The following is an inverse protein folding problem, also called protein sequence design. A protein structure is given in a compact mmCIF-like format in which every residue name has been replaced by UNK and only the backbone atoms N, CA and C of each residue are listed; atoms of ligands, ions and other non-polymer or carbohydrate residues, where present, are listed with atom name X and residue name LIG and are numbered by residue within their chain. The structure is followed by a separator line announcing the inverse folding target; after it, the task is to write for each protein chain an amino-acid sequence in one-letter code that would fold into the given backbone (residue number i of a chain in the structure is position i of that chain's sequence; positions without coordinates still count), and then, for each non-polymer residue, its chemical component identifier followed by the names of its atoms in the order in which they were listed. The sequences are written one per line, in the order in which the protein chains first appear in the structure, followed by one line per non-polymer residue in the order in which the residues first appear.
data_IF_850266887190
#
_entry.id   IF_850266887190
#
_cell.length_a   1.000
_cell.length_b   1.000
_cell.length_c   1.000
_cell.angle_alpha   90.00
_cell.angle_beta   90.00
_cell.angle_gamma   90.00
#
_symmetry.space_group_name_H-M   'P 1'
#
loop_
_entity.id
_entity.type
_entity.pdbx_description
1 polymer ?
#
# COMPACT_ATOMS: atom_id res chain seq x y z
N UNK A 1 -6.60 -21.75 24.03
CA UNK A 1 -7.43 -21.32 22.94
C UNK A 1 -6.50 -19.86 22.24
N UNK A 2 -5.59 -20.16 21.51
CA UNK A 2 -4.50 -19.49 21.01
C UNK A 2 -4.99 -17.66 20.65
N UNK A 3 -4.69 -16.39 21.58
CA UNK A 3 -4.73 -15.02 21.06
C UNK A 3 -3.44 -15.07 20.05
N UNK A 4 -2.86 -15.78 20.32
CA UNK A 4 -1.16 -15.74 19.82
C UNK A 4 -1.30 -15.82 17.88
N UNK A 5 -2.31 -16.95 17.75
CA UNK A 5 -1.59 -17.01 16.18
C UNK A 5 -2.73 -15.81 15.48
N UNK A 6 -3.47 -15.12 15.84
CA UNK A 6 -4.25 -14.14 14.73
C UNK A 6 -3.75 -12.50 15.07
N UNK A 7 -2.83 -12.59 16.35
CA UNK A 7 -1.64 -11.40 16.33
C UNK A 7 -0.72 -11.34 15.04
N UNK A 8 -0.38 -12.81 15.13
CA UNK A 8 0.82 -12.95 14.40
C UNK A 8 0.15 -12.87 12.52
N UNK A 9 -0.99 -13.27 12.28
CA UNK A 9 -1.35 -13.29 11.05
C UNK A 9 -1.85 -11.75 10.76
N UNK A 10 -1.79 -11.09 11.31
CA UNK A 10 -2.01 -9.74 11.38
C UNK A 10 -0.84 -9.25 10.81
N UNK A 11 0.28 -9.33 11.75
CA UNK A 11 2.12 -8.45 11.84
C UNK A 11 1.76 -9.65 9.93
N UNK A 12 1.37 -10.44 9.77
CA UNK A 12 2.10 -10.85 8.53
C UNK A 12 1.37 -10.27 6.99
N UNK A 13 -0.27 -10.02 7.68
CA UNK A 13 -0.79 -9.43 6.58
C UNK A 13 -0.41 -8.22 6.86
N UNK A 14 -0.14 -7.01 7.86
CA UNK A 14 0.39 -5.59 7.22
C UNK A 14 1.82 -6.14 6.75
N UNK A 15 2.40 -6.89 6.92
CA UNK A 15 3.85 -6.32 6.50
C UNK A 15 3.61 -6.67 4.53
N UNK A 16 2.53 -7.58 4.45
CA UNK A 16 2.41 -7.77 3.32
C UNK A 16 1.90 -6.69 2.17
N UNK A 17 0.89 -5.70 2.89
CA UNK A 17 0.79 -4.75 2.67
C UNK A 17 1.56 -3.80 3.01
N UNK A 18 2.63 -3.45 3.69
CA UNK A 18 3.70 -2.31 3.47
C UNK A 18 4.42 -2.91 2.07
N UNK A 19 4.67 -4.18 2.30
CA UNK A 19 5.25 -4.55 0.96
C UNK A 19 4.69 -3.87 -0.05
N UNK A 20 3.49 -4.41 -0.70
CA UNK A 20 2.53 -4.04 -2.09
C UNK A 20 2.51 -2.92 -2.13
N UNK A 21 2.62 -1.51 -0.97
CA UNK A 21 2.69 -0.21 -1.49
C UNK A 21 3.86 -0.14 -1.51
N UNK A 22 5.12 -0.41 -1.44
CA UNK A 22 6.29 -0.32 -1.84
C UNK A 22 6.41 -0.84 -3.28
N UNK A 23 6.08 -1.78 -3.87
CA UNK A 23 6.08 -2.08 -4.80
C UNK A 23 5.34 -1.57 -5.79
N UNK A 24 4.14 -0.58 -5.41
CA UNK A 24 3.61 0.59 -6.57
C UNK A 24 4.47 1.33 -7.59
N UNK A 25 5.87 0.92 -6.78
CA UNK A 25 6.65 2.22 -7.70
C UNK A 25 7.48 1.22 -8.14
N UNK A 26 7.75 1.05 -9.62
CA UNK A 26 8.05 0.06 -10.16
C UNK A 26 9.19 0.24 -11.66
N UNK A 27 10.82 -0.17 -12.01
CA UNK A 27 10.99 0.14 -13.10
C UNK A 27 10.20 -0.11 -14.36
N UNK A 28 9.94 0.04 -15.26
CA UNK A 28 9.18 0.20 -16.52
C UNK A 28 10.02 -0.29 -17.65
N UNK A 29 11.07 -0.84 -16.97
CA UNK A 29 12.12 -1.46 -18.47
C UNK A 29 12.51 -0.37 -19.53
N UNK A 30 12.06 0.69 -19.72
CA UNK A 30 12.68 1.36 -20.46
C UNK A 30 13.26 2.71 -19.89
N UNK A 31 13.69 2.48 -18.97
CA UNK A 31 14.97 3.34 -17.81
C UNK A 31 14.03 4.29 -17.32
N UNK A 32 13.01 4.41 -17.11
CA UNK A 32 12.04 4.88 -16.11
C UNK A 32 11.43 4.45 -15.03
N UNK A 33 10.57 5.03 -13.87
CA UNK A 33 10.02 4.51 -13.24
C UNK A 33 8.41 4.55 -13.41
N UNK A 34 7.65 3.72 -13.19
CA UNK A 34 6.11 3.76 -13.13
C UNK A 34 5.40 4.09 -11.90
N UNK A 35 4.97 4.93 -11.15
CA UNK A 35 4.32 5.33 -9.82
C UNK A 35 2.48 5.03 -9.99
N UNK A 36 2.39 3.59 -9.42
CA UNK A 36 0.88 3.59 -10.10
C UNK A 36 -0.37 4.12 -8.47
N UNK A 37 0.25 5.18 -8.14
CA UNK A 37 -0.04 6.10 -6.57
C UNK A 37 0.57 7.40 -7.19
N UNK A 38 0.36 7.92 -8.69
CA UNK A 38 0.91 8.82 -9.24
C UNK A 38 -0.09 10.06 -9.06
N UNK A 39 -1.64 9.90 -8.70
CA UNK A 39 -2.42 10.80 -8.54
C UNK A 39 -3.70 9.77 -7.30
N UNK A 40 -5.03 10.52 -6.76
CA UNK A 40 -5.71 10.31 -6.29
C UNK A 40 -6.41 8.64 -6.98
N UNK A 41 -6.44 8.71 -7.82
CA UNK A 41 -7.59 7.78 -8.87
C UNK A 41 -6.87 6.57 -8.72
N UNK A 42 -5.31 6.33 -9.20
CA UNK A 42 -4.47 5.73 -8.62
C UNK A 42 -4.31 4.94 -7.45
N UNK A 43 -4.38 5.77 -6.29
CA UNK A 43 -4.86 5.27 -4.80
C UNK A 43 -6.39 4.16 -4.59
N UNK A 44 -7.12 5.20 -5.43
CA UNK A 44 -8.53 4.85 -5.04
C UNK A 44 -8.48 3.19 -6.22
N UNK A 45 -7.68 3.08 -7.24
CA UNK A 45 -7.80 1.57 -7.85
C UNK A 45 -7.18 0.84 -7.05
N UNK A 46 -5.81 1.48 -6.81
CA UNK A 46 -5.13 -0.15 -6.05
C UNK A 46 -5.95 -0.30 -4.44
N UNK A 47 -6.64 0.54 -3.63
CA UNK A 47 -7.39 0.34 -2.42
C UNK A 47 -8.40 -0.64 -3.66
N UNK A 48 -9.28 -0.74 -4.27
CA UNK A 48 -9.97 -1.28 -4.63
C UNK A 48 -10.01 -2.76 -5.11
N UNK A 49 -8.42 -2.52 -5.91
CA UNK A 49 -7.93 -4.22 -5.98
C UNK A 49 -7.57 -4.92 -4.81
N UNK A 50 -7.32 -4.45 -3.54
CA UNK A 50 -6.45 -4.54 -2.36
C UNK A 50 -8.05 -4.55 -1.36
N UNK A 51 -9.18 -5.36 -1.65
CA UNK A 51 -10.55 -5.71 -0.44
C UNK A 51 -9.80 -5.98 0.96
N UNK A 52 -10.22 -5.81 1.72
CA UNK A 52 -9.87 -5.41 3.20
C UNK A 52 -8.79 -4.90 3.83
N UNK A 53 -7.82 -4.13 2.70
CA UNK A 53 -6.71 -3.18 3.40
C UNK A 53 -7.58 -1.97 4.30
N UNK A 54 -8.07 -1.48 3.33
CA UNK A 54 -9.03 -0.63 4.05
C UNK A 54 -10.38 -1.10 4.35
N UNK A 55 -11.53 -0.52 5.45
CA UNK A 55 -12.51 -0.66 5.34
C UNK A 55 -13.06 -0.61 4.01
N UNK A 56 -14.67 -1.01 3.55
CA UNK A 56 -15.43 -0.92 2.69
C UNK A 56 -14.84 0.04 1.13
N UNK A 57 -13.76 -0.70 0.90
CA UNK A 57 -12.98 -0.48 0.04
C UNK A 57 -13.47 0.05 -1.44
N UNK A 58 -14.94 -1.17 -1.33
CA UNK A 58 -15.48 -0.45 -3.04
C UNK A 58 -15.94 0.86 -2.76
N UNK A 59 -16.22 1.68 -1.80
CA UNK A 59 -16.76 3.02 -2.01
C UNK A 59 -15.19 4.24 -1.06
N UNK A 60 -14.56 3.37 -1.33
CA UNK A 60 -12.95 4.45 -0.74
C UNK A 60 -12.68 5.29 -2.02
N UNK A 61 -13.01 6.41 -1.76
CA UNK A 61 -12.02 7.47 -2.92
C UNK A 61 -11.16 8.58 -1.92
N UNK A 62 -9.96 8.27 -2.95
CA UNK A 62 -8.81 9.34 -2.46
C UNK A 62 -9.38 10.48 -2.51
N UNK A 63 -8.89 11.33 -1.80
CA UNK A 63 -8.53 12.57 -1.87
C UNK A 63 -6.79 12.64 -2.09
N UNK A 64 -6.39 14.23 -2.61
CA UNK A 64 -5.14 14.46 -2.18
C UNK A 64 -4.47 14.20 -1.07
N UNK A 65 -5.59 14.66 0.15
CA UNK A 65 -4.69 14.72 1.38
C UNK A 65 -4.54 13.46 1.61
N UNK A 66 -5.18 12.32 1.71
CA UNK A 66 -5.10 10.48 1.91
C UNK A 66 -3.76 10.01 0.86
N UNK A 67 -3.76 10.64 -0.09
CA UNK A 67 -2.88 10.42 -1.09
C UNK A 67 -1.37 10.91 -0.78
N UNK A 68 -1.10 11.49 -0.01
CA UNK A 68 0.01 12.48 0.67
C UNK A 68 0.61 11.43 1.62
N UNK A 69 -0.61 11.47 2.55
CA UNK A 69 -0.08 10.73 4.39
C UNK A 69 -0.08 9.07 3.70
N UNK A 70 -0.35 8.51 2.40
CA UNK A 70 -0.08 7.04 1.88
C UNK A 70 1.48 7.36 1.23
N UNK A 71 1.77 8.92 0.74
CA UNK A 71 3.20 8.29 -0.02
C UNK A 71 4.71 8.42 1.18
N UNK A 72 4.03 9.26 2.27
CA UNK A 72 5.01 9.26 3.49
C UNK A 72 5.26 7.90 3.89
N UNK A 73 4.14 6.75 3.99
CA UNK A 73 4.03 5.82 4.98
C UNK A 73 4.92 5.12 3.64
N UNK A 74 4.60 5.46 2.29
CA UNK A 74 5.58 4.28 1.49
C UNK A 74 7.29 4.83 1.35
N UNK A 75 7.02 5.87 1.43
CA UNK A 75 8.72 6.54 1.18
C UNK A 75 9.46 5.37 2.98
N UNK A 76 8.45 5.64 4.07
CA UNK A 76 9.16 5.24 5.15
C UNK A 76 9.67 3.49 5.05
N UNK A 77 8.62 2.77 4.05
CA UNK A 77 8.29 1.78 4.14
C UNK A 77 9.93 1.30 2.71
N UNK A 78 9.72 1.87 1.86
CA UNK A 78 11.11 2.02 1.36
C UNK A 78 12.35 1.90 1.77
N UNK A 79 12.63 2.79 2.82
CA UNK A 79 13.86 2.82 4.10
C UNK A 79 13.70 2.16 4.59
N UNK A 80 12.50 0.93 5.08
CA UNK A 80 12.71 -0.11 5.87
C UNK A 80 13.24 -1.02 5.15
N UNK A 81 13.20 -1.27 3.94
CA UNK A 81 13.12 -2.72 2.86
C UNK A 81 14.83 -2.28 2.33
N UNK A 82 15.20 -1.10 1.93
CA UNK A 82 16.57 -1.17 1.39
C UNK A 82 17.71 -1.07 1.97
N UNK A 83 17.49 -1.50 4.26
CA UNK A 83 18.65 -1.47 4.93
C UNK A 83 18.34 -2.91 5.38
#
# INVERSE_FOLDING_TARGET
MPIIGRMQDSASRDTRIALDLALTVRHDGQGGVADELADPAGLTAWAWAHPGVVPDAEVFEADASTLAAVRDVRAAARALFAR
#
